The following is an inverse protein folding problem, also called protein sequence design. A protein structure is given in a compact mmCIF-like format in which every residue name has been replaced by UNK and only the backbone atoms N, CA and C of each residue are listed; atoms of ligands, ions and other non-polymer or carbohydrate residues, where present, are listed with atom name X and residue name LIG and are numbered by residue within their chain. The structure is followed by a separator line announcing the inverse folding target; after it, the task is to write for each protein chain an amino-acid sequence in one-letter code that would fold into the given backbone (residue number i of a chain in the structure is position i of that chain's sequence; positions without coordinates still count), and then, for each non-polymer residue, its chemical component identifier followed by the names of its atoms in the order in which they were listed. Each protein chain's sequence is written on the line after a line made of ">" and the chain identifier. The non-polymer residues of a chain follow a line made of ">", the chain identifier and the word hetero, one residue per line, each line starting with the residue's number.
data_IF_465019534119
#
_entry.id   IF_465019534119
#
_cell.length_a   1.000
_cell.length_b   1.000
_cell.length_c   1.000
_cell.angle_alpha   90.00
_cell.angle_beta   90.00
_cell.angle_gamma   90.00
#
_symmetry.space_group_name_H-M   'P 1'
#
loop_
_entity.id
_entity.type
_entity.pdbx_description
1 polymer ?
#
# COMPACT_ATOMS: atom_id res chain seq x y z
N UNK A 1 -7.79 7.19 29.05
CA UNK A 1 -8.22 6.04 29.43
C UNK A 1 -6.75 5.08 29.77
N UNK A 2 -5.66 5.78 29.53
CA UNK A 2 -4.70 4.60 30.36
C UNK A 2 -3.71 4.13 28.79
N UNK A 3 -4.05 4.21 27.73
CA UNK A 3 -3.49 4.41 26.07
C UNK A 3 -2.16 4.90 25.83
N UNK A 4 -1.65 4.74 25.12
CA UNK A 4 -0.35 5.54 24.64
C UNK A 4 -0.82 5.91 23.22
N UNK A 5 -0.61 7.87 23.29
CA UNK A 5 -1.04 8.31 21.65
C UNK A 5 0.50 8.30 20.84
N UNK A 6 0.34 7.78 19.62
CA UNK A 6 1.34 7.64 19.01
C UNK A 6 1.07 8.35 17.73
N UNK A 7 1.92 9.57 17.28
CA UNK A 7 1.69 10.33 16.17
C UNK A 7 2.96 9.80 14.95
N UNK A 8 2.20 9.23 13.80
CA UNK A 8 2.67 8.57 12.72
C UNK A 8 2.71 9.41 11.42
N UNK A 9 3.51 9.87 10.81
CA UNK A 9 3.27 10.93 9.66
C UNK A 9 3.58 9.97 8.22
N UNK A 10 2.19 10.32 7.27
CA UNK A 10 2.12 9.04 6.50
C UNK A 10 2.91 10.10 5.34
N UNK A 11 4.10 9.89 4.81
CA UNK A 11 5.15 10.86 3.77
C UNK A 11 5.56 9.99 2.95
N UNK A 12 4.93 8.96 2.34
CA UNK A 12 5.42 7.78 1.73
C UNK A 12 5.48 8.69 -0.22
N UNK A 13 4.28 9.51 0.07
CA UNK A 13 4.25 10.50 -1.27
C UNK A 13 5.45 11.45 -1.33
N UNK A 14 6.80 11.38 -1.69
CA UNK A 14 7.71 11.95 -1.51
C UNK A 14 7.15 13.54 -2.60
N UNK A 15 6.44 13.40 -3.37
CA UNK A 15 5.59 14.82 -4.58
C UNK A 15 4.83 15.65 -3.74
N UNK A 16 4.25 15.07 -2.42
CA UNK A 16 3.05 15.68 -1.42
C UNK A 16 3.53 15.97 -0.12
N UNK A 17 4.61 15.54 0.07
CA UNK A 17 5.52 15.54 1.56
C UNK A 17 5.92 16.85 1.43
N UNK A 18 6.09 17.28 2.72
CA UNK A 18 6.84 18.19 2.77
C UNK A 18 7.16 19.23 4.56
N UNK A 19 8.56 18.91 4.94
CA UNK A 19 9.14 18.88 6.15
C UNK A 19 7.76 20.39 6.97
N UNK A 20 7.39 21.01 6.21
CA UNK A 20 6.71 22.15 6.33
C UNK A 20 5.09 22.28 6.72
N UNK A 21 4.88 20.90 6.36
CA UNK A 21 3.51 20.23 6.64
C UNK A 21 3.16 19.19 7.96
N UNK A 22 4.27 18.64 8.49
CA UNK A 22 4.71 17.99 9.17
C UNK A 22 4.78 18.75 10.48
N UNK A 23 5.24 19.43 10.51
CA UNK A 23 5.45 20.90 11.57
C UNK A 23 4.14 21.44 11.74
N UNK A 24 3.16 22.16 10.60
CA UNK A 24 2.08 22.16 10.93
C UNK A 24 0.72 21.77 11.29
N UNK A 25 1.41 20.16 11.26
CA UNK A 25 0.18 18.60 11.83
C UNK A 25 0.51 19.57 13.44
N UNK A 26 2.09 19.19 13.94
CA UNK A 26 2.66 18.97 14.98
C UNK A 26 2.07 20.16 15.76
N UNK A 27 2.06 21.57 15.51
CA UNK A 27 1.77 22.93 15.99
C UNK A 27 -0.16 22.74 16.23
N UNK A 28 -0.92 22.10 15.10
CA UNK A 28 -2.13 22.08 15.48
C UNK A 28 -2.54 21.29 16.59
N UNK A 29 -1.63 20.17 16.63
CA UNK A 29 -1.76 19.22 17.73
C UNK A 29 -1.77 20.31 19.35
N UNK A 30 -0.38 20.72 18.92
CA UNK A 30 0.22 21.30 20.05
C UNK A 30 -0.92 22.61 20.59
N UNK A 31 -1.36 23.27 19.72
CA UNK A 31 -2.21 24.52 19.81
C UNK A 31 -4.28 24.04 20.17
N UNK A 32 -4.67 22.80 20.12
CA UNK A 32 -5.39 22.03 20.42
C UNK A 32 -5.21 21.44 21.83
N UNK A 33 -4.06 21.16 22.90
CA UNK A 33 -3.23 20.85 23.87
C UNK A 33 -3.89 19.15 23.71
N UNK A 34 -3.15 18.83 22.48
CA UNK A 34 -3.25 17.23 22.11
C UNK A 34 -1.76 17.02 22.42
N UNK A 35 -1.21 16.24 23.42
CA UNK A 35 0.24 15.74 23.17
C UNK A 35 0.55 14.49 22.81
N UNK A 36 1.37 13.52 22.79
CA UNK A 36 1.85 12.66 22.40
C UNK A 36 2.83 11.93 22.91
N UNK A 37 2.39 10.67 22.94
CA UNK A 37 3.62 9.82 24.30
C UNK A 37 4.86 9.54 22.90
N UNK A 38 4.83 9.26 21.83
CA UNK A 38 5.50 8.66 20.64
C UNK A 38 5.31 9.21 19.65
N UNK A 39 6.77 9.57 18.28
CA UNK A 39 6.56 10.25 17.61
C UNK A 39 7.56 10.47 16.92
N UNK A 40 7.75 11.90 15.97
CA UNK A 40 8.68 11.68 15.35
C UNK A 40 9.62 12.46 15.73
N UNK A 41 9.26 13.41 16.32
CA UNK A 41 10.07 14.69 17.23
C UNK A 41 10.58 14.01 18.99
N UNK A 42 9.48 13.39 19.38
CA UNK A 42 9.72 12.68 20.98
C UNK A 42 10.36 10.75 20.90
N UNK A 43 10.47 10.49 19.63
CA UNK A 43 10.86 9.38 19.25
C UNK A 43 9.52 8.36 20.13
N UNK A 44 10.43 6.79 20.47
CA UNK A 44 9.64 6.30 21.40
C UNK A 44 10.46 4.32 20.73
N UNK A 45 10.09 3.31 21.58
CA UNK A 45 10.69 1.93 21.25
C UNK A 45 10.00 1.27 19.86
N UNK A 46 8.96 1.96 19.04
CA UNK A 46 8.68 1.22 18.04
C UNK A 46 8.65 1.95 16.34
N UNK A 47 9.68 3.09 16.50
CA UNK A 47 10.27 4.04 15.29
C UNK A 47 10.43 3.04 14.18
N UNK A 48 11.00 3.84 13.09
CA UNK A 48 10.70 5.14 12.43
C UNK A 48 9.30 5.58 12.53
N UNK A 49 9.21 6.77 13.27
CA UNK A 49 7.66 7.23 13.06
C UNK A 49 6.83 7.85 11.62
N UNK A 50 7.99 8.10 10.85
CA UNK A 50 7.60 8.69 9.72
C UNK A 50 8.10 7.37 8.61
N UNK A 51 6.64 7.43 8.01
CA UNK A 51 7.27 6.23 6.76
C UNK A 51 7.88 5.96 5.92
N UNK A 52 8.36 7.09 5.49
CA UNK A 52 9.41 7.17 4.34
C UNK A 52 10.73 6.48 5.01
N UNK A 53 10.77 6.87 6.57
CA UNK A 53 11.98 5.82 7.33
C UNK A 53 12.24 4.58 6.92
N UNK A 54 11.04 3.93 6.57
CA UNK A 54 10.47 2.71 7.30
C UNK A 54 10.74 1.34 5.47
N UNK A 55 11.40 2.18 4.82
CA UNK A 55 11.65 1.79 3.26
C UNK A 55 11.70 -0.12 3.10
N UNK A 56 12.54 -0.36 4.05
CA UNK A 56 14.03 -1.09 4.16
C UNK A 56 12.23 -2.16 5.04
N UNK A 57 11.89 -1.83 5.96
CA UNK A 57 10.97 -2.98 6.66
C UNK A 57 10.25 -3.21 5.40
N UNK A 58 9.68 -2.35 4.85
CA UNK A 58 8.25 -2.67 3.81
C UNK A 58 8.92 -3.27 3.02
N UNK A 59 10.13 -3.40 2.07
CA UNK A 59 10.71 -4.30 1.09
C UNK A 59 10.78 -5.62 1.81
N UNK A 60 11.15 -5.80 3.06
CA UNK A 60 11.60 -6.85 3.57
C UNK A 60 10.43 -8.05 3.59
N UNK A 61 9.16 -7.19 3.85
CA UNK A 61 7.99 -7.87 4.10
C UNK A 61 7.24 -8.11 2.94
N UNK A 62 7.63 -7.36 1.89
CA UNK A 62 7.04 -7.71 0.19
C UNK A 62 7.68 -8.72 0.13
N UNK A 63 9.08 -8.74 -0.09
CA UNK A 63 10.16 -9.74 -0.22
C UNK A 63 9.07 -11.45 0.00
N UNK A 64 9.00 -11.69 1.68
CA UNK A 64 8.53 -12.52 2.32
C UNK A 64 6.92 -12.75 1.40
N UNK A 65 6.33 -11.97 1.02
CA UNK A 65 5.00 -11.89 0.52
C UNK A 65 5.37 -12.74 -1.25
N UNK A 66 6.16 -12.11 -1.90
CA UNK A 66 6.66 -12.47 -3.37
C UNK A 66 7.76 -13.98 -3.01
N UNK A 67 7.98 -14.18 -2.33
CA UNK A 67 8.49 -15.82 -1.79
C UNK A 67 7.56 -16.62 -1.83
N UNK A 68 6.50 -16.58 -0.64
CA UNK A 68 5.22 -16.86 -0.62
C UNK A 68 4.07 -17.09 -1.75
N UNK A 69 4.44 -16.59 -2.99
CA UNK A 69 3.38 -16.36 -3.90
C UNK A 69 1.95 -15.26 -3.16
N UNK A 70 2.04 -14.41 -2.61
CA UNK A 70 1.09 -14.04 -2.05
C UNK A 70 0.80 -12.44 -2.60
N UNK A 71 2.41 -12.26 -3.43
CA UNK A 71 2.92 -11.04 -4.37
C UNK A 71 2.74 -11.11 -5.63
N UNK A 72 2.92 -10.24 -6.63
CA UNK A 72 3.45 -10.73 -7.78
C UNK A 72 4.24 -9.54 -8.26
N UNK A 73 5.11 -9.18 -9.24
CA UNK A 73 5.68 -8.15 -9.89
C UNK A 73 4.55 -7.67 -10.89
N UNK A 74 4.50 -6.26 -11.60
CA UNK A 74 3.79 -6.00 -12.37
C UNK A 74 4.60 -5.25 -13.21
N UNK A 75 4.66 -5.56 -14.81
CA UNK A 75 5.27 -4.50 -15.53
C UNK A 75 4.42 -3.54 -16.44
N UNK A 76 3.10 -3.67 -16.08
CA UNK A 76 1.98 -2.78 -16.66
C UNK A 76 2.66 -1.42 -16.50
N UNK A 77 2.96 -0.42 -17.98
CA UNK A 77 2.93 0.93 -18.00
C UNK A 77 1.87 1.77 -17.83
N UNK A 78 1.55 3.02 -17.42
CA UNK A 78 0.58 3.67 -17.46
C UNK A 78 -0.06 4.21 -18.46
N UNK A 79 0.43 3.40 -19.41
CA UNK A 79 -0.37 4.07 -20.50
C UNK A 79 -1.52 2.92 -21.10
N UNK A 80 -0.84 1.45 -20.76
CA UNK A 80 -1.47 0.54 -20.87
C UNK A 80 -2.74 0.37 -19.77
N UNK A 81 -2.67 0.53 -18.84
CA UNK A 81 -3.24 1.07 -17.52
C UNK A 81 -4.41 1.33 -17.64
N UNK A 82 -4.25 2.72 -18.39
CA UNK A 82 -5.38 3.81 -18.65
C UNK A 82 -6.30 3.59 -19.98
N UNK A 83 -5.92 2.85 -20.97
CA UNK A 83 -6.25 1.80 -22.00
C UNK A 83 -7.22 1.03 -21.76
N UNK A 84 -6.74 0.09 -20.29
CA UNK A 84 -7.58 -0.99 -19.85
C UNK A 84 -8.95 -0.53 -18.92
N UNK A 85 -8.82 1.09 -18.32
CA UNK A 85 -9.46 1.43 -17.54
C UNK A 85 -10.58 2.09 -18.55
N UNK A 86 -10.21 2.51 -19.83
CA UNK A 86 -10.94 3.36 -20.60
C UNK A 86 -12.02 2.25 -21.22
N UNK A 87 -11.44 0.69 -21.84
CA UNK A 87 -11.99 -0.41 -22.03
C UNK A 87 -13.07 -0.71 -21.47
N UNK A 88 -12.92 -0.43 -20.31
CA UNK A 88 -13.23 -1.25 -18.93
C UNK A 88 -14.93 -0.65 -18.69
N UNK A 89 -14.72 0.91 -18.92
CA UNK A 89 -15.16 2.15 -18.69
C UNK A 89 -16.73 1.63 -18.94
N UNK A 90 -18.20 1.45 -18.00
CA UNK A 90 -19.27 1.23 -18.59
C UNK A 90 -19.74 -0.28 -18.76
N UNK A 91 -18.78 -1.20 -18.57
CA UNK A 91 -18.54 -2.43 -19.01
C UNK A 91 -18.36 -3.77 -18.16
N UNK A 92 -17.42 -3.20 -16.99
CA UNK A 92 -16.91 -4.18 -15.87
C UNK A 92 -17.46 -3.54 -14.36
N UNK A 93 -17.82 -4.76 -13.70
CA UNK A 93 -18.17 -4.38 -12.50
C UNK A 93 -16.90 -3.71 -11.27
N UNK A 94 -15.53 -3.68 -11.94
CA UNK A 94 -14.79 -3.12 -11.34
C UNK A 94 -13.71 -2.39 -12.49
N UNK A 95 -13.45 -1.20 -11.79
CA UNK A 95 -12.24 -0.32 -12.80
C UNK A 95 -11.42 -0.87 -12.77
N UNK A 96 -11.16 -1.71 -11.25
CA UNK A 96 -9.85 -2.52 -10.69
C UNK A 96 -8.74 -2.75 -12.35
N UNK A 97 -7.65 -3.02 -11.40
CA UNK A 97 -6.28 -4.08 -12.35
C UNK A 97 -7.15 -5.43 -12.86
N UNK A 98 -6.77 -5.74 -14.09
CA UNK A 98 -7.12 -6.66 -14.80
C UNK A 98 -7.06 -8.00 -14.90
N UNK A 99 -5.44 -7.61 -13.37
CA UNK A 99 -4.50 -9.06 -13.39
C UNK A 99 -3.62 -9.82 -14.29
N UNK A 100 -3.22 -8.59 -15.48
CA UNK A 100 -2.26 -9.21 -16.80
C UNK A 100 -0.87 -9.79 -16.05
N UNK A 101 -0.75 -9.28 -15.64
CA UNK A 101 0.65 -10.07 -14.72
C UNK A 101 0.73 -10.78 -13.57
N UNK A 102 -0.52 -11.24 -13.68
CA UNK A 102 -0.74 -12.08 -12.56
C UNK A 102 -0.11 -13.57 -12.71
N UNK A 103 -0.16 -14.14 -13.76
CA UNK A 103 0.15 -14.94 -14.57
C UNK A 103 1.14 -15.53 -15.27
N UNK A 104 1.91 -14.15 -14.88
CA UNK A 104 3.37 -14.53 -15.44
C UNK A 104 4.59 -15.52 -14.69
N UNK A 105 5.08 -16.52 -16.18
CA UNK A 105 5.83 -17.23 -14.84
C UNK A 105 7.13 -16.86 -14.76
N UNK A 106 7.63 -17.61 -13.76
CA UNK A 106 9.29 -17.17 -13.38
C UNK A 106 10.27 -16.13 -14.02
N UNK A 107 10.06 -16.92 -15.00
CA UNK A 107 11.01 -17.11 -16.57
C UNK A 107 10.77 -15.83 -17.08
N UNK A 108 9.34 -15.70 -17.34
CA UNK A 108 8.97 -13.76 -18.16
C UNK A 108 9.21 -13.00 -17.22
N UNK A 109 9.11 -13.34 -15.62
CA UNK A 109 9.22 -12.42 -14.47
C UNK A 109 11.10 -12.08 -14.27
N UNK A 110 11.79 -13.06 -14.81
CA UNK A 110 13.05 -12.96 -15.17
C UNK A 110 13.48 -12.43 -16.07
N UNK A 111 12.72 -12.30 -17.31
CA UNK A 111 13.35 -11.37 -18.38
C UNK A 111 13.08 -10.57 -18.57
N UNK A 112 12.03 -9.97 -17.74
CA UNK A 112 12.10 -8.85 -17.55
C UNK A 112 12.56 -7.88 -17.03
N UNK A 113 13.08 -8.39 -15.71
CA UNK A 113 13.90 -7.82 -14.67
C UNK A 113 15.28 -8.03 -15.71
N UNK A 114 15.60 -9.20 -16.49
CA UNK A 114 17.04 -8.80 -16.93
C UNK A 114 16.55 -7.58 -18.00
N UNK A 115 15.70 -7.37 -18.49
CA UNK A 115 15.94 -5.79 -19.62
C UNK A 115 15.87 -4.61 -19.06
N UNK A 116 15.87 -4.98 -17.35
CA UNK A 116 15.74 -3.64 -16.78
C UNK A 116 13.92 -2.96 -16.63
N UNK A 117 13.58 -3.51 -17.11
CA UNK A 117 11.78 -2.89 -16.80
C UNK A 117 11.73 -2.50 -15.64
N UNK A 118 11.16 -1.44 -15.17
CA UNK A 118 10.50 -0.95 -13.64
C UNK A 118 9.22 -1.46 -13.96
N UNK A 119 8.80 -1.96 -12.64
CA UNK A 119 7.71 -3.08 -11.50
C UNK A 119 7.21 -2.35 -10.72
N UNK A 120 6.21 -2.30 -10.30
CA UNK A 120 5.78 -2.25 -9.00
C UNK A 120 5.22 -3.78 -8.50
N UNK A 121 5.14 -3.32 -6.82
CA UNK A 121 4.52 -5.17 -6.75
C UNK A 121 2.93 -5.07 -6.25
N UNK A 122 1.99 -6.35 -6.51
CA UNK A 122 0.93 -6.20 -6.24
C UNK A 122 0.79 -7.61 -5.12
N UNK A 123 -0.51 -6.97 -4.20
CA UNK A 123 -0.95 -8.52 -3.29
C UNK A 123 -1.92 -9.10 -4.31
N UNK A 124 -1.56 -10.66 -4.20
CA UNK A 124 -2.29 -11.34 -5.02
C UNK A 124 -3.76 -11.82 -4.22
N UNK A 125 -4.85 -10.80 -4.75
CA UNK A 125 -6.49 -10.84 -3.74
C UNK A 125 -6.62 -11.91 -4.30
N UNK A 126 -7.57 -12.70 -3.21
CA UNK A 126 -8.52 -14.02 -3.55
C UNK A 126 -9.64 -13.36 -4.40
N UNK A 127 -9.94 -14.09 -5.25
CA UNK A 127 -11.10 -13.52 -6.82
C UNK A 127 -12.08 -14.46 -6.56
N UNK A 128 -11.97 -15.30 -5.57
CA UNK A 128 -13.75 -16.07 -5.22
C UNK A 128 -13.94 -16.28 -4.27
N UNK A 129 -15.36 -16.62 -3.59
CA UNK A 129 -15.61 -16.37 -2.31
C UNK A 129 -15.94 -14.94 -1.88
N UNK A 130 -15.78 -14.72 -0.48
CA UNK A 130 -16.01 -13.85 -0.07
C UNK A 130 -15.27 -13.15 1.49
N UNK A 131 -14.64 -12.02 1.42
CA UNK A 131 -13.89 -11.86 3.18
C UNK A 131 -15.14 -11.32 4.00
N UNK A 132 -14.71 -12.08 5.20
CA UNK A 132 -15.71 -11.97 5.99
C UNK A 132 -14.84 -10.84 7.62
N UNK A 133 -15.38 -10.20 7.82
CA UNK A 133 -14.74 -9.32 9.05
C UNK A 133 -15.80 -9.07 10.09
N UNK A 134 -15.38 -9.47 11.05
CA UNK A 134 -15.83 -9.57 12.46
C UNK A 134 -15.92 -8.31 12.99
N UNK A 135 -16.49 -7.28 12.83
CA UNK A 135 -16.61 -5.49 13.45
C UNK A 135 -17.79 -5.57 14.18
N UNK A 136 -17.16 -4.68 15.33
CA UNK A 136 -17.31 -5.38 17.11
C UNK A 136 -19.14 -3.75 17.21
N UNK A 137 -19.02 -3.12 15.84
CA UNK A 137 -20.09 -2.12 15.98
C UNK A 137 -21.50 -2.90 14.78
N UNK A 138 -20.89 -3.13 13.85
CA UNK A 138 -22.00 -3.72 12.37
C UNK A 138 -22.03 -5.09 12.51
N UNK A 139 -21.57 -5.96 13.65
CA UNK A 139 -21.49 -7.55 13.60
C UNK A 139 -20.66 -8.32 12.41
N UNK A 140 -20.84 -9.14 12.14
CA UNK A 140 -19.95 -9.86 10.80
C UNK A 140 -20.49 -8.90 9.13
N UNK A 141 -19.49 -8.49 8.76
CA UNK A 141 -19.17 -7.16 7.63
C UNK A 141 -18.78 -8.54 6.46
N UNK A 142 -19.26 -8.75 5.41
CA UNK A 142 -18.97 -9.42 3.87
C UNK A 142 -18.62 -9.14 3.00
N UNK A 143 -17.37 -8.93 2.16
CA UNK A 143 -17.33 -8.31 0.79
C UNK A 143 -16.89 -9.59 -0.27
N UNK A 144 -17.86 -9.57 -1.06
CA UNK A 144 -17.50 -10.41 -2.03
C UNK A 144 -16.30 -10.19 -2.46
N UNK A 145 -15.15 -11.01 -2.79
CA UNK A 145 -14.11 -11.09 -3.20
C UNK A 145 -13.71 -10.44 -4.97
N UNK A 146 -14.81 -10.77 -5.06
CA UNK A 146 -14.75 -10.26 -7.07
C UNK A 146 -14.72 -8.65 -7.40
N UNK A 147 -15.25 -7.98 -6.47
CA UNK A 147 -15.23 -6.69 -6.02
C UNK A 147 -14.12 -6.12 -5.50
N UNK A 148 -12.74 -7.41 -5.44
CA UNK A 148 -11.64 -5.98 -5.12
C UNK A 148 -10.88 -6.92 -6.24
N UNK A 149 -10.18 -5.77 -6.84
CA UNK A 149 -8.65 -5.89 -7.41
C UNK A 149 -6.90 -6.05 -6.66
N UNK A 150 -6.34 -6.41 -7.64
CA UNK A 150 -4.73 -7.07 -6.90
C UNK A 150 -4.14 -5.43 -6.50
N UNK A 151 -4.03 -5.04 -5.10
CA UNK A 151 -3.89 -3.68 -4.97
C UNK A 151 -2.39 -3.10 -5.25
N UNK A 152 -1.48 -2.42 -5.52
CA UNK A 152 -0.25 -2.21 -5.69
C UNK A 152 0.18 -1.73 -3.84
N UNK A 153 1.27 -2.85 -3.66
CA UNK A 153 2.17 -2.47 -2.03
C UNK A 153 3.07 -2.10 -2.61
N UNK A 154 3.90 -1.62 -3.26
CA UNK A 154 5.62 -1.22 -3.69
C UNK A 154 5.21 -0.47 -5.03
N UNK A 155 5.35 0.69 -4.94
CA UNK A 155 5.98 1.44 -6.43
C UNK A 155 7.25 1.25 -7.05
N UNK A 156 7.06 1.50 -8.00
CA UNK A 156 8.42 1.30 -8.86
C UNK A 156 9.17 2.31 -8.08
N UNK A 157 9.28 3.39 -7.34
CA UNK A 157 10.88 4.05 -6.76
C UNK A 157 11.04 3.32 -5.12
N UNK A 158 10.17 2.20 -4.81
CA UNK A 158 10.31 1.42 -3.82
C UNK A 158 10.06 1.66 -2.64
N UNK A 159 8.82 2.67 -2.83
CA UNK A 159 7.99 3.00 -1.40
C UNK A 159 6.82 2.26 -1.30
N UNK A 160 6.35 2.18 -0.69
CA UNK A 160 5.20 1.46 -0.35
C UNK A 160 3.79 2.77 -0.53
N UNK A 161 2.79 1.69 -0.86
CA UNK A 161 1.57 2.32 -0.92
C UNK A 161 0.52 2.79 0.55
N UNK A 162 -0.50 3.30 0.55
CA UNK A 162 -0.91 3.56 1.86
C UNK A 162 -1.68 2.02 2.10
N UNK A 163 -1.87 1.19 1.09
CA UNK A 163 -2.25 -0.24 1.64
C UNK A 163 -1.18 -1.24 2.00
N UNK A 164 0.40 -0.93 1.87
CA UNK A 164 1.27 -1.19 2.48
C UNK A 164 1.86 -1.11 4.11
N UNK A 165 1.47 0.33 3.94
CA UNK A 165 2.20 1.28 4.99
C UNK A 165 1.19 1.39 6.40
N UNK A 166 -0.31 0.79 5.80
CA UNK A 166 -1.17 1.49 6.86
C UNK A 166 -1.54 -0.26 7.70
#
# INVERSE_FOLDING_TARGET
>A
HGGSFVLRIEDTDQTRSAPEYEEAIMQALRWLDIQWDEGPDVGGPVGPYRQSERKEIYQEHVQMLLDRGEAYRCFCTAERLTKMREERMGKAKTLGYDGHCRQLTEEQVQTHVENGETFVVRLKMATEGETIIPDRLRGEVRYPNDQSDDQVLLKSDGYPTYHLAN
#
